data_IF_484335869391
#
_entry.id   IF_484335869391
#
_cell.length_a   1.000
_cell.length_b   1.000
_cell.length_c   1.000
_cell.angle_alpha   90.00
_cell.angle_beta   90.00
_cell.angle_gamma   90.00
#
_symmetry.space_group_name_H-M   'P 1'
#
loop_
_entity.id
_entity.type
_entity.pdbx_description
1 polymer ?
#
# COMPACT_ATOMS: atom_id res chain seq x y z
N UNK A 1 -1.91 -18.52 38.93
CA UNK A 1 -2.74 -17.45 38.30
C UNK A 1 -1.44 -16.83 37.22
N UNK A 2 -2.16 -17.38 35.87
CA UNK A 2 -1.16 -16.94 34.79
C UNK A 2 -1.06 -14.86 35.19
N UNK A 3 0.23 -14.73 34.48
CA UNK A 3 0.30 -13.42 34.42
C UNK A 3 -0.53 -12.69 33.87
N UNK A 4 -1.22 -11.20 34.15
CA UNK A 4 -2.23 -10.56 33.38
C UNK A 4 -1.16 -9.51 32.35
N UNK A 5 -1.47 -9.43 31.90
CA UNK A 5 -0.18 -7.84 30.79
C UNK A 5 -1.68 -7.13 30.77
N UNK A 6 -0.65 -6.04 31.71
CA UNK A 6 -1.84 -4.53 31.54
C UNK A 6 -1.25 -3.60 30.60
N UNK A 7 -1.66 -3.25 29.41
CA UNK A 7 -1.10 -2.27 28.53
C UNK A 7 -2.25 -1.10 27.55
N UNK A 8 -1.63 0.13 27.37
CA UNK A 8 -2.63 0.80 26.60
C UNK A 8 -2.84 0.25 24.91
N UNK A 9 -3.75 -0.32 24.74
CA UNK A 9 -4.23 -0.84 23.25
C UNK A 9 -4.40 -0.03 22.31
N UNK A 10 -3.69 -0.53 21.39
CA UNK A 10 -3.81 0.13 19.50
C UNK A 10 -5.39 -0.38 19.46
N UNK A 11 -6.66 0.43 20.01
CA UNK A 11 -7.73 -0.50 19.67
C UNK A 11 -8.08 -1.00 17.88
N UNK A 12 -7.75 0.69 17.67
CA UNK A 12 -8.15 0.25 15.72
C UNK A 12 -7.19 -0.44 15.14
N UNK A 13 -5.96 -0.55 15.50
CA UNK A 13 -4.82 -1.33 14.81
C UNK A 13 -5.30 -3.43 15.27
N UNK A 14 -5.28 -3.32 16.28
CA UNK A 14 -6.18 -4.50 16.76
C UNK A 14 -7.65 -4.85 15.67
N UNK A 15 -8.76 -4.42 16.07
CA UNK A 15 -9.48 -4.55 15.21
C UNK A 15 -9.19 -4.42 13.50
N UNK A 16 -8.49 -3.76 12.74
CA UNK A 16 -7.92 -4.08 11.81
C UNK A 16 -7.39 -5.30 11.17
N UNK A 17 -6.36 -5.82 12.17
CA UNK A 17 -5.79 -6.65 12.21
C UNK A 17 -6.90 -8.04 12.04
N UNK A 18 -7.76 -8.07 13.38
CA UNK A 18 -9.00 -9.29 13.41
C UNK A 18 -9.69 -8.97 11.84
N UNK A 19 -9.92 -8.21 11.28
CA UNK A 19 -10.48 -7.59 10.07
C UNK A 19 -10.03 -8.80 8.61
N UNK A 20 -8.73 -8.47 9.45
CA UNK A 20 -7.73 -8.37 7.75
C UNK A 20 -7.93 -10.35 7.52
N UNK A 21 -8.39 -10.54 6.02
CA UNK A 21 -8.70 -11.56 6.05
C UNK A 21 -7.23 -12.13 4.53
N UNK A 22 -6.79 -11.26 4.71
CA UNK A 22 -5.19 -11.14 3.26
C UNK A 22 -4.42 -12.75 4.09
N UNK A 23 -4.78 -13.74 3.05
CA UNK A 23 -3.45 -14.87 3.32
C UNK A 23 -1.86 -14.79 3.98
N UNK A 24 -1.27 -13.77 3.11
CA UNK A 24 -0.34 -13.04 3.32
C UNK A 24 0.13 -11.74 4.35
N UNK A 25 -0.90 -11.93 5.08
CA UNK A 25 -0.70 -11.16 6.08
C UNK A 25 -0.56 -11.14 7.17
N UNK A 26 0.04 -10.77 8.16
CA UNK A 26 0.17 -11.87 9.52
C UNK A 26 0.47 -10.54 10.72
N UNK A 27 -0.74 -10.52 11.77
CA UNK A 27 -0.60 -9.67 12.64
C UNK A 27 -0.04 -10.29 14.37
N UNK A 28 0.63 -8.90 14.57
CA UNK A 28 0.97 -9.46 16.01
C UNK A 28 0.93 -8.49 17.50
N UNK A 29 0.22 -8.44 18.31
CA UNK A 29 0.03 -7.75 19.44
C UNK A 29 1.24 -7.55 20.21
N UNK A 30 1.81 -6.39 20.49
CA UNK A 30 3.08 -6.49 21.24
C UNK A 30 2.92 -5.94 22.82
N UNK A 31 2.78 -7.02 23.46
CA UNK A 31 2.79 -6.70 25.09
C UNK A 31 3.19 -5.71 26.14
N UNK A 32 3.98 -5.07 25.56
CA UNK A 32 4.83 -4.51 26.41
C UNK A 32 4.54 -2.94 25.72
N UNK A 33 4.04 -2.40 24.55
CA UNK A 33 3.94 -0.99 23.94
C UNK A 33 2.29 -0.97 23.36
N UNK A 34 1.69 -2.08 23.04
CA UNK A 34 0.14 -2.12 23.05
C UNK A 34 -0.15 -1.90 21.62
N UNK A 35 0.84 -1.86 20.86
CA UNK A 35 1.18 -1.84 19.48
C UNK A 35 0.82 -3.11 18.79
N UNK A 36 -0.28 -3.08 17.21
CA UNK A 36 -0.48 -3.74 16.21
C UNK A 36 0.74 -4.01 15.20
N UNK A 37 1.53 -4.79 15.26
CA UNK A 37 2.66 -4.86 14.30
C UNK A 37 1.98 -5.60 13.28
N UNK A 38 2.09 -5.70 11.75
CA UNK A 38 1.66 -6.65 10.93
C UNK A 38 2.63 -6.54 9.79
N UNK A 39 2.86 -7.67 9.69
CA UNK A 39 3.76 -8.38 8.35
C UNK A 39 2.76 -8.62 7.27
N UNK A 40 2.85 -7.95 6.04
CA UNK A 40 2.45 -8.37 4.81
C UNK A 40 3.19 -8.88 3.66
N UNK A 41 2.64 -10.02 2.93
CA UNK A 41 3.54 -10.57 1.59
C UNK A 41 4.46 -12.23 1.87
N UNK A 42 3.92 -12.14 2.83
CA UNK A 42 4.43 -13.34 3.41
C UNK A 42 3.37 -14.66 3.49
N UNK A 43 3.90 -15.64 3.07
CA UNK A 43 2.89 -16.80 2.96
C UNK A 43 2.49 -17.62 4.39
N UNK A 44 3.77 -17.55 5.12
CA UNK A 44 3.73 -17.87 6.47
C UNK A 44 3.97 -17.19 7.31
N UNK A 45 3.36 -17.44 8.94
CA UNK A 45 3.92 -15.82 9.80
C UNK A 45 4.94 -15.72 9.97
N UNK A 46 5.90 -14.86 10.40
CA UNK A 46 7.41 -14.62 10.36
C UNK A 46 7.35 -14.34 11.97
N UNK A 47 8.45 -14.94 12.34
CA UNK A 47 8.73 -14.49 13.62
C UNK A 47 8.90 -13.75 14.18
N UNK A 48 7.92 -13.43 15.25
CA UNK A 48 8.12 -11.59 15.66
C UNK A 48 9.58 -11.41 16.52
N UNK A 49 10.33 -9.66 16.56
CA UNK A 49 10.83 -9.40 16.80
C UNK A 49 11.18 -9.92 18.57
N UNK A 50 12.84 -10.02 18.91
CA UNK A 50 13.29 -10.43 20.23
C UNK A 50 12.59 -9.61 21.15
N UNK A 51 12.66 -9.76 22.78
CA UNK A 51 12.04 -11.52 23.12
C UNK A 51 10.63 -11.39 22.55
N UNK A 52 10.46 -12.95 22.05
CA UNK A 52 9.29 -13.49 21.11
C UNK A 52 8.19 -13.60 22.37
N UNK A 53 8.21 -13.39 23.20
CA UNK A 53 7.45 -13.78 24.69
C UNK A 53 6.22 -12.21 25.11
N UNK A 54 7.38 -10.86 24.21
CA UNK A 54 6.48 -10.16 24.00
C UNK A 54 5.41 -9.92 23.14
N UNK A 55 5.29 -11.33 22.32
CA UNK A 55 4.19 -11.11 21.15
C UNK A 55 3.37 -11.88 21.22
N UNK A 56 1.72 -11.59 21.06
CA UNK A 56 0.73 -12.33 20.57
C UNK A 56 0.27 -12.51 19.65
N UNK A 57 0.24 -13.48 18.59
CA UNK A 57 -0.33 -13.91 17.27
C UNK A 57 -1.85 -13.11 17.47
N UNK A 58 -1.84 -12.68 16.14
CA UNK A 58 -3.66 -12.35 16.18
C UNK A 58 -4.22 -13.03 15.06
N UNK A 59 -5.23 -14.23 15.15
CA UNK A 59 -5.86 -14.58 14.11
C UNK A 59 -7.04 -14.03 13.09
N UNK A 60 -6.82 -14.19 11.72
CA UNK A 60 -7.85 -13.38 11.67
C UNK A 60 -9.22 -13.92 11.78
N UNK A 61 -10.63 -12.78 11.94
CA UNK A 61 -11.96 -13.02 12.50
C UNK A 61 -12.08 -14.07 11.56
N UNK A 62 -12.95 -14.98 11.81
CA UNK A 62 -13.79 -15.73 10.94
C UNK A 62 -14.73 -15.42 10.55
N UNK A 63 -14.36 -15.22 8.31
CA UNK A 63 -15.68 -14.93 8.08
C UNK A 63 -17.38 -14.78 8.33
N UNK A 64 -17.59 -16.28 9.09
CA UNK A 64 -18.87 -16.24 9.87
C UNK A 64 -18.87 -15.59 10.66
N UNK A 65 -17.82 -15.25 11.37
CA UNK A 65 -18.75 -13.27 12.34
C UNK A 65 -18.91 -12.85 11.42
N UNK A 66 -18.46 -12.01 10.19
CA UNK A 66 -18.58 -10.98 9.97
C UNK A 66 -19.70 -11.13 9.02
N UNK A 67 -20.33 -12.47 8.79
CA UNK A 67 -21.74 -12.43 8.01
C UNK A 67 -23.02 -12.63 9.54
N UNK A 68 -22.69 -13.12 10.49
CA UNK A 68 -23.37 -12.84 11.72
C UNK A 68 -23.77 -11.66 11.67
N UNK A 69 -22.47 -10.41 12.25
CA UNK A 69 -22.60 -9.18 11.97
C UNK A 69 -23.65 -8.16 10.63
N UNK A 70 -23.36 -8.78 9.47
CA UNK A 70 -24.40 -8.35 8.86
C UNK A 70 -25.56 -8.89 8.90
N UNK A 71 -25.94 -10.15 9.50
CA UNK A 71 -27.37 -10.58 9.53
C UNK A 71 -27.94 -9.75 10.97
N UNK A 72 -27.56 -9.82 11.66
CA UNK A 72 -27.73 -8.54 13.27
C UNK A 72 -28.11 -7.56 12.84
N UNK A 73 -27.28 -6.80 11.64
CA UNK A 73 -27.84 -5.94 11.64
C UNK A 73 -28.93 -5.48 10.61
N UNK A 74 -28.98 -6.24 9.66
CA UNK A 74 -30.53 -6.05 9.23
C UNK A 74 -31.68 -6.56 9.59
N UNK A 75 -31.54 -6.63 10.42
CA UNK A 75 -33.29 -7.04 11.91
C UNK A 75 -33.30 -5.71 12.53
N UNK A 76 -32.18 -4.40 12.27
CA UNK A 76 -31.96 -3.51 13.05
C UNK A 76 -32.35 -2.02 12.08
N UNK A 77 -32.92 -2.69 10.74
CA UNK A 77 -32.89 -1.80 9.45
C UNK A 77 -34.61 -1.88 9.65
N UNK A 78 -34.86 -0.65 9.41
CA UNK A 78 -36.50 -0.52 9.81
C UNK A 78 -37.06 -0.18 8.45
N UNK A 79 -36.41 -0.29 7.20
CA UNK A 79 -37.28 0.28 6.17
C UNK A 79 -37.07 -1.37 5.47
N UNK A 80 -38.47 -1.96 5.07
CA UNK A 80 -38.94 -3.31 5.06
C UNK A 80 -38.32 -3.67 3.45
N UNK A 81 -38.26 -2.59 2.56
CA UNK A 81 -37.49 -2.90 0.97
C UNK A 81 -36.41 -3.12 1.03
N UNK A 82 -34.99 -2.06 1.35
CA UNK A 82 -34.10 -1.61 2.18
C UNK A 82 -33.67 -3.10 3.36
N UNK A 83 -34.08 -3.65 4.13
CA UNK A 83 -34.02 -4.94 4.80
C UNK A 83 -33.99 -6.03 3.40
N UNK A 84 -35.02 -6.01 2.58
CA UNK A 84 -35.08 -7.13 2.26
C UNK A 84 -34.36 -7.27 0.90
N UNK A 85 -33.66 -6.66 0.56
CA UNK A 85 -32.00 -6.01 -0.83
C UNK A 85 -31.15 -6.86 -0.03
N UNK A 86 -31.13 -5.88 1.74
CA UNK A 86 -29.85 -6.59 2.28
C UNK A 86 -29.77 -8.09 2.77
N UNK A 87 -30.74 -8.43 2.70
CA UNK A 87 -31.34 -10.15 2.88
C UNK A 87 -30.75 -10.87 1.30
N UNK A 88 -31.46 -10.64 0.72
CA UNK A 88 -31.16 -11.27 -0.81
C UNK A 88 -29.50 -10.85 -1.26
N UNK A 89 -28.27 -10.00 -0.57
CA UNK A 89 -27.65 -9.67 -0.73
C UNK A 89 -26.73 -10.81 0.10
N UNK A 90 -26.75 -11.40 0.80
CA UNK A 90 -26.27 -11.90 1.71
C UNK A 90 -26.22 -13.98 1.22
N UNK A 91 -27.07 -13.99 0.04
CA UNK A 91 -26.81 -15.60 -0.70
C UNK A 91 -25.82 -15.82 -1.65
N UNK A 92 -24.51 -16.34 -1.73
CA UNK A 92 -23.89 -17.08 -2.50
C UNK A 92 -22.66 -16.07 -2.74
N UNK A 93 -21.81 -16.24 -3.25
CA UNK A 93 -20.40 -16.02 -3.16
C UNK A 93 -20.26 -14.39 -3.42
N UNK A 94 -19.07 -13.43 -2.76
CA UNK A 94 -19.61 -12.21 -2.85
C UNK A 94 -20.57 -11.39 -2.20
N UNK A 95 -21.15 -12.01 -0.95
CA UNK A 95 -21.92 -11.30 0.10
C UNK A 95 -21.94 -9.81 0.91
N UNK A 96 -20.11 -9.62 1.25
CA UNK A 96 -20.09 -8.50 1.42
C UNK A 96 -20.13 -7.28 0.52
N UNK A 97 -19.57 -7.69 -0.65
CA UNK A 97 -19.38 -6.47 -1.61
C UNK A 97 -21.01 -6.27 -1.60
N UNK A 98 -21.93 -6.98 -1.94
CA UNK A 98 -23.43 -6.59 -2.54
C UNK A 98 -23.73 -6.34 -1.48
N UNK A 99 -23.55 -6.80 -0.58
CA UNK A 99 -24.08 -6.22 1.01
C UNK A 99 -24.03 -4.40 1.27
N UNK A 100 -22.25 -3.96 0.92
CA UNK A 100 -21.90 -2.58 0.89
C UNK A 100 -22.75 -1.52 -0.29
N UNK A 101 -22.45 -2.13 -1.83
CA UNK A 101 -23.26 -1.94 -2.88
C UNK A 101 -24.60 -1.36 -2.23
N UNK A 102 -25.46 -2.52 -1.78
CA UNK A 102 -26.95 -1.86 -1.28
C UNK A 102 -26.83 -0.49 -0.59
N UNK A 103 -26.39 -0.91 0.13
CA UNK A 103 -25.56 0.24 1.49
C UNK A 103 -25.37 1.94 0.11
N UNK A 104 -24.99 2.18 -0.62
CA UNK A 104 -24.36 3.16 -1.32
C UNK A 104 -25.30 4.20 -1.41
N UNK A 105 -26.44 3.71 -1.87
CA UNK A 105 -27.88 4.17 -2.38
C UNK A 105 -28.50 4.91 -0.89
N UNK A 106 -27.91 4.26 0.48
CA UNK A 106 -28.53 4.84 1.45
C UNK A 106 -27.48 5.23 2.71
N UNK A 107 -26.88 6.83 2.78
CA UNK A 107 -25.65 7.13 3.61
C UNK A 107 -26.12 6.95 4.89
N UNK A 108 -27.22 7.31 5.42
CA UNK A 108 -27.66 7.29 6.73
C UNK A 108 -27.39 5.76 7.19
N UNK A 109 -27.64 4.53 6.69
CA UNK A 109 -27.80 3.19 7.08
C UNK A 109 -26.69 2.71 6.87
N UNK A 110 -25.53 3.38 5.91
CA UNK A 110 -24.12 3.03 5.71
C UNK A 110 -23.96 3.87 6.71
N UNK A 111 -23.72 4.98 7.75
CA UNK A 111 -23.22 5.51 8.70
C UNK A 111 -23.49 4.22 9.74
N UNK A 112 -24.62 4.14 9.64
CA UNK A 112 -25.02 3.12 11.10
C UNK A 112 -24.45 1.60 10.58
N UNK A 113 -24.21 0.77 9.87
CA UNK A 113 -23.20 -0.05 9.34
C UNK A 113 -22.29 -0.14 9.85
N UNK A 114 -21.61 1.17 9.51
CA UNK A 114 -20.13 1.47 10.03
C UNK A 114 -19.40 1.31 11.61
N UNK A 115 -21.08 1.95 12.47
CA UNK A 115 -20.87 2.37 13.36
C UNK A 115 -21.35 0.87 14.21
N UNK A 116 -22.31 0.08 13.87
CA UNK A 116 -22.70 -1.25 14.18
C UNK A 116 -21.64 -1.86 14.28
N UNK A 117 -21.07 -1.93 12.76
CA UNK A 117 -19.87 -3.16 12.93
C UNK A 117 -18.30 -3.33 13.67
N UNK A 118 -18.10 -1.26 13.40
CA UNK A 118 -17.20 -1.64 14.37
C UNK A 118 -17.56 -2.18 15.80
N UNK A 119 -18.62 -1.83 16.62
CA UNK A 119 -18.90 -1.88 17.90
C UNK A 119 -18.55 -3.69 17.78
N UNK A 120 -19.42 -4.74 17.42
CA UNK A 120 -18.94 -5.63 16.86
C UNK A 120 -17.80 -6.49 16.81
N UNK A 121 -16.82 -5.49 16.21
CA UNK A 121 -15.16 -5.98 15.90
C UNK A 121 -14.86 -6.26 17.02
N UNK A 122 -14.69 -4.56 18.12
CA UNK A 122 -14.39 -4.25 19.38
C UNK A 122 -14.79 -5.07 20.13
N UNK A 123 -16.10 -5.68 20.12
CA UNK A 123 -16.57 -6.98 21.70
C UNK A 123 -15.79 -8.41 20.87
N UNK A 124 -15.91 -7.93 19.57
CA UNK A 124 -14.94 -9.54 19.64
C UNK A 124 -13.46 -9.66 20.25
N UNK A 125 -12.43 -8.20 19.76
CA UNK A 125 -11.76 -7.85 20.06
C UNK A 125 -11.34 -8.50 21.73
N UNK A 126 -12.37 -7.50 22.43
CA UNK A 126 -12.51 -7.69 23.97
C UNK A 126 -12.64 -9.05 24.08
N UNK A 127 -13.19 -10.00 23.70
CA UNK A 127 -13.35 -11.24 24.05
C UNK A 127 -11.84 -12.15 24.10
N UNK A 128 -11.25 -11.60 22.34
CA UNK A 128 -10.01 -12.09 22.38
C UNK A 128 -8.87 -11.73 23.31
N UNK A 129 -8.79 -10.13 23.85
CA UNK A 129 -7.84 -10.31 24.87
C UNK A 129 -8.15 -10.79 25.65
N UNK A 130 -9.14 -11.23 26.90
CA UNK A 130 -9.99 -11.71 27.91
C UNK A 130 -9.37 -13.30 27.69
N UNK A 131 -8.92 -13.86 26.57
CA UNK A 131 -8.71 -15.00 26.41
C UNK A 131 -7.65 -15.32 26.41
N UNK A 132 -6.84 -14.47 26.26
CA UNK A 132 -4.95 -14.29 26.17
C UNK A 132 -4.56 -13.57 26.99
N UNK A 133 -5.26 -13.62 28.00
CA UNK A 133 -5.10 -12.32 29.75
C UNK A 133 -4.48 -11.54 29.57
N UNK A 134 -5.24 -10.45 28.86
CA UNK A 134 -4.58 -9.13 28.21
C UNK A 134 -5.69 -8.48 28.48
N UNK A 135 -4.98 -7.15 29.72
CA UNK A 135 -6.27 -6.33 30.10
C UNK A 135 -6.06 -4.89 29.73
N UNK A 136 -6.76 -4.41 28.66
CA UNK A 136 -6.31 -3.15 27.94
C UNK A 136 -6.79 -2.32 29.22
N UNK A 137 -5.85 -1.16 29.12
CA UNK A 137 -5.68 0.37 30.14
C UNK A 137 -7.16 1.24 29.48
N UNK A 138 -6.78 1.39 28.24
CA UNK A 138 -7.63 2.36 27.99
C UNK A 138 -8.94 1.81 26.93
N UNK A 139 -10.01 2.62 26.94
CA UNK A 139 -11.34 2.10 26.20
C UNK A 139 -10.81 1.93 24.88
N UNK A 140 -11.97 1.05 23.87
CA UNK A 140 -11.84 1.61 22.51
C UNK A 140 -12.38 2.57 22.15
N UNK A 141 -12.12 3.49 21.00
CA UNK A 141 -12.75 4.88 20.27
C UNK A 141 -14.09 4.48 20.36
N UNK A 142 -14.66 5.43 20.77
CA UNK A 142 -16.45 5.75 20.32
C UNK A 142 -16.60 5.56 18.99
N UNK A 143 -17.69 5.43 18.65
CA UNK A 143 -18.01 4.61 17.23
C UNK A 143 -19.07 5.63 16.42
N UNK A 144 -19.24 6.67 17.23
CA UNK A 144 -19.78 8.27 16.91
C UNK A 144 -19.09 8.77 15.69
N UNK A 145 -18.52 8.18 14.92
CA UNK A 145 -17.22 8.83 13.65
C UNK A 145 -16.54 10.01 14.06
N UNK A 146 -16.27 10.55 15.60
CA UNK A 146 -15.29 11.12 16.38
C UNK A 146 -14.41 9.83 16.33
N UNK A 147 -13.33 9.83 14.89
CA UNK A 147 -12.22 9.01 15.29
C UNK A 147 -11.26 9.64 15.90
N UNK A 148 -10.99 9.24 17.56
CA UNK A 148 -9.61 10.41 17.77
C UNK A 148 -8.52 9.80 17.58
N UNK A 149 -7.12 10.96 17.02
CA UNK A 149 -6.27 10.81 16.81
C UNK A 149 -5.54 9.46 17.22
N UNK A 150 -5.03 8.30 16.49
CA UNK A 150 -4.34 7.40 16.34
C UNK A 150 -3.61 8.08 17.46
N UNK A 151 -3.06 7.42 18.53
CA UNK A 151 -2.33 7.73 19.15
C UNK A 151 -0.51 7.76 19.20
N UNK A 152 -0.07 8.46 19.18
CA UNK A 152 0.87 8.68 18.59
C UNK A 152 2.04 7.47 19.57
N UNK A 153 1.50 6.29 19.22
CA UNK A 153 2.75 5.08 20.14
C UNK A 153 3.82 5.04 19.48
N UNK A 154 5.00 5.26 20.79
CA UNK A 154 6.44 5.38 20.60
C UNK A 154 6.75 4.36 19.69
N UNK A 155 7.68 5.07 18.97
CA UNK A 155 8.57 4.08 17.51
C UNK A 155 8.84 3.23 18.32
N UNK A 156 8.73 1.29 17.85
CA UNK A 156 9.63 0.59 18.58
C UNK A 156 10.67 0.79 18.33
N UNK A 157 11.27 0.46 19.36
CA UNK A 157 13.22 0.68 19.45
C UNK A 157 13.62 0.45 18.26
N UNK A 158 14.44 1.14 17.69
CA UNK A 158 15.07 0.89 16.20
C UNK A 158 15.16 -0.21 16.11
N UNK A 159 14.71 -0.93 15.39
CA UNK A 159 14.74 -2.48 14.75
C UNK A 159 16.16 -2.30 13.59
N UNK A 160 17.15 -2.21 13.99
CA UNK A 160 18.42 -2.45 12.93
C UNK A 160 18.19 -2.91 11.64
N UNK A 161 18.27 -2.47 10.47
CA UNK A 161 18.02 -2.79 9.15
C UNK A 161 19.17 -3.34 8.86
N UNK A 162 19.76 -4.31 8.49
CA UNK A 162 20.98 -4.87 7.44
C UNK A 162 20.51 -4.52 5.95
N UNK A 163 21.41 -3.91 5.14
CA UNK A 163 21.67 -3.26 3.82
C UNK A 163 21.32 -4.80 3.01
N UNK A 164 20.07 -4.90 2.24
CA UNK A 164 19.83 -6.28 1.58
C UNK A 164 18.81 -6.99 2.68
N UNK A 165 18.54 -6.69 4.00
CA UNK A 165 17.49 -7.35 4.98
C UNK A 165 16.31 -7.07 4.54
N UNK A 166 15.12 -7.78 5.02
CA UNK A 166 13.45 -7.70 4.62
C UNK A 166 12.98 -6.89 5.36
N UNK A 167 13.03 -5.67 4.51
CA UNK A 167 12.07 -4.46 5.09
C UNK A 167 11.00 -4.41 5.99
N UNK A 168 10.18 -5.45 5.45
CA UNK A 168 8.94 -5.59 6.30
C UNK A 168 9.17 -5.82 7.44
N UNK A 169 10.05 -6.40 8.00
CA UNK A 169 10.24 -5.95 9.56
C UNK A 169 10.43 -4.68 9.92
N UNK A 170 11.10 -3.60 9.48
CA UNK A 170 11.50 -2.14 10.01
C UNK A 170 10.10 -1.26 9.52
N UNK A 171 9.26 -2.01 9.03
CA UNK A 171 8.19 -1.16 7.86
C UNK A 171 6.57 -1.72 8.67
N UNK A 172 6.76 -2.91 9.07
CA UNK A 172 5.41 -3.38 9.62
C UNK A 172 4.58 -2.80 10.70
N UNK A 173 4.96 -1.47 11.43
CA UNK A 173 4.49 -0.45 12.50
C UNK A 173 3.88 0.43 11.08
N UNK A 174 4.11 0.68 10.55
CA UNK A 174 3.82 1.69 9.47
C UNK A 174 2.32 1.11 8.32
N UNK A 175 2.91 -0.39 8.03
CA UNK A 175 1.87 -0.77 7.25
C UNK A 175 0.60 -0.61 7.45
N UNK A 176 -0.54 -0.13 6.24
CA UNK A 176 -1.67 -0.05 6.36
C UNK A 176 -2.33 -1.24 5.57
N UNK A 177 -3.21 -2.26 6.86
CA UNK A 177 -3.56 -2.98 5.87
C UNK A 177 -5.57 -2.98 4.97
N UNK A 178 -5.29 -1.95 5.18
CA UNK A 178 -6.46 -1.39 4.49
C UNK A 178 -6.79 -1.05 3.00
N UNK A 179 -5.49 -0.85 2.52
CA UNK A 179 -5.19 -0.01 1.11
C UNK A 179 -4.86 -1.67 0.32
N UNK A 180 -5.92 -2.16 -0.61
CA UNK A 180 -6.01 -3.55 -1.69
C UNK A 180 -5.42 -3.24 -2.61
N UNK A 181 -4.31 -3.43 -2.91
CA UNK A 181 -3.68 -3.73 -4.41
C UNK A 181 -5.08 -4.05 -5.64
N UNK A 182 -5.74 -3.23 -6.51
CA UNK A 182 -6.34 -3.86 -7.55
C UNK A 182 -5.83 -3.57 -8.84
N UNK A 183 -4.95 -4.35 -9.38
CA UNK A 183 -4.97 -4.34 -10.61
C UNK A 183 -5.42 -3.96 -12.02
N UNK A 184 -6.85 -4.07 -11.94
CA UNK A 184 -7.67 -3.24 -12.87
C UNK A 184 -8.27 -2.01 -12.90
N UNK A 185 -7.49 -1.79 -11.85
CA UNK A 185 -7.69 0.13 -11.58
C UNK A 185 -6.40 0.90 -11.54
N UNK A 186 -5.60 -0.24 -11.34
CA UNK A 186 -3.95 -0.07 -11.30
C UNK A 186 -3.19 0.93 -12.23
N UNK A 187 -2.18 1.60 -12.41
CA UNK A 187 -1.04 1.99 -13.49
C UNK A 187 0.18 1.69 -12.71
N UNK A 188 1.49 1.02 -13.48
CA UNK A 188 2.32 0.97 -13.52
C UNK A 188 3.28 2.52 -14.04
N UNK A 189 3.82 2.99 -12.78
CA UNK A 189 4.51 4.51 -13.35
C UNK A 189 6.33 3.83 -12.98
N UNK A 190 6.77 4.01 -14.48
CA UNK A 190 8.21 3.60 -14.11
C UNK A 190 8.71 4.96 -14.29
N UNK A 191 9.55 5.22 -13.61
CA UNK A 191 10.28 6.77 -12.81
C UNK A 191 11.32 6.31 -13.49
N UNK A 192 11.88 7.32 -14.44
CA UNK A 192 12.94 7.88 -14.63
C UNK A 192 14.26 6.43 -14.81
N UNK A 193 13.84 5.30 -15.82
CA UNK A 193 14.90 4.23 -15.93
C UNK A 193 15.73 4.98 -16.94
N UNK A 194 16.33 5.68 -16.62
CA UNK A 194 18.02 6.15 -18.02
C UNK A 194 19.26 6.07 -17.51
N UNK A 195 19.37 5.92 -18.69
CA UNK A 195 21.14 5.56 -18.62
C UNK A 195 22.14 6.22 -17.92
N UNK A 196 21.60 7.45 -17.77
CA UNK A 196 22.64 8.06 -16.76
C UNK A 196 22.79 7.51 -15.13
N UNK A 197 21.46 6.60 -14.31
CA UNK A 197 21.05 6.20 -13.30
C UNK A 197 21.64 4.96 -13.15
N UNK A 198 20.97 3.82 -14.33
CA UNK A 198 21.17 2.42 -14.67
C UNK A 198 22.36 1.79 -15.46
N UNK A 199 22.99 2.72 -16.38
CA UNK A 199 24.52 2.50 -16.48
C UNK A 199 25.75 2.30 -15.97
N UNK A 200 26.38 1.71 -15.63
CA UNK A 200 27.80 1.81 -14.82
C UNK A 200 28.78 3.38 -15.73
N UNK A 201 28.20 3.63 -17.36
CA UNK A 201 28.91 4.85 -18.11
C UNK A 201 27.75 6.07 -18.13
N UNK A 202 26.59 5.94 -17.32
CA UNK A 202 25.80 6.76 -16.50
C UNK A 202 26.58 8.23 -15.43
N UNK A 203 26.72 9.36 -16.13
CA UNK A 203 27.12 10.07 -15.27
C UNK A 203 26.72 10.36 -13.63
N UNK A 204 25.36 10.16 -13.37
CA UNK A 204 25.11 9.76 -11.94
C UNK A 204 24.94 8.30 -11.79
N UNK A 205 25.57 7.63 -12.31
CA UNK A 205 25.09 6.05 -11.83
C UNK A 205 25.04 5.55 -10.46
N UNK A 206 23.97 4.84 -9.98
CA UNK A 206 23.69 4.20 -8.99
C UNK A 206 23.81 2.75 -8.65
N UNK A 207 24.95 2.38 -8.05
CA UNK A 207 25.17 0.80 -8.11
C UNK A 207 24.01 0.32 -7.50
N UNK A 208 23.29 0.52 -6.60
CA UNK A 208 21.87 -0.36 -6.43
C UNK A 208 21.11 -0.56 -7.36
N UNK A 209 20.73 0.92 -8.73
CA UNK A 209 20.12 1.13 -9.34
C UNK A 209 19.98 -0.74 -10.47
N UNK A 210 20.90 -1.33 -10.50
CA UNK A 210 21.00 -2.60 -11.17
C UNK A 210 19.87 -4.01 -11.08
N UNK A 211 20.07 -3.97 -9.13
CA UNK A 211 19.03 -4.79 -8.75
C UNK A 211 17.73 -3.97 -9.04
N UNK A 212 17.82 -3.05 -8.65
CA UNK A 212 16.33 -2.62 -8.82
C UNK A 212 15.43 -2.26 -10.54
N UNK A 213 16.36 -2.26 -11.31
CA UNK A 213 15.93 -2.25 -12.51
C UNK A 213 15.66 -3.97 -12.71
N UNK A 214 16.38 -4.76 -12.58
CA UNK A 214 16.27 -6.31 -12.54
C UNK A 214 14.44 -6.39 -11.88
N UNK A 215 14.31 -6.46 -10.52
CA UNK A 215 12.97 -6.54 -10.06
C UNK A 215 11.93 -5.05 -11.20
N UNK A 216 11.87 -4.45 -11.30
CA UNK A 216 10.89 -3.73 -11.87
C UNK A 216 10.85 -4.15 -13.31
N UNK A 217 11.57 -4.40 -14.30
CA UNK A 217 11.61 -5.24 -15.12
C UNK A 217 10.83 -6.57 -14.91
N UNK A 218 10.97 -7.30 -14.13
CA UNK A 218 10.36 -8.31 -13.61
C UNK A 218 8.67 -8.14 -13.28
N UNK A 219 8.11 -6.63 -12.82
CA UNK A 219 6.52 -6.62 -12.48
C UNK A 219 6.65 -5.93 -13.82
N UNK A 220 7.07 -5.28 -14.76
CA UNK A 220 6.82 -4.77 -15.96
C UNK A 220 6.51 -5.78 -16.90
N UNK A 221 7.07 -6.84 -16.81
CA UNK A 221 7.24 -8.07 -17.44
C UNK A 221 5.40 -8.40 -17.50
N UNK A 222 5.44 -8.85 -16.23
CA UNK A 222 4.14 -9.27 -15.55
C UNK A 222 2.79 -8.27 -16.03
N UNK A 223 3.21 -6.93 -15.71
CA UNK A 223 2.21 -5.87 -16.31
C UNK A 223 1.59 -5.78 -17.63
N UNK A 224 2.58 -5.77 -18.28
CA UNK A 224 2.38 -6.38 -19.88
C UNK A 224 1.76 -7.28 -19.74
N UNK A 225 1.92 -8.62 -19.57
CA UNK A 225 1.08 -9.51 -19.45
C UNK A 225 -0.43 -9.44 -19.42
N UNK A 226 -0.60 -8.50 -17.89
CA UNK A 226 -2.03 -8.79 -17.83
C UNK A 226 -2.65 -7.46 -18.58
N UNK A 227 -1.80 -6.60 -19.19
CA UNK A 227 -2.33 -5.22 -19.77
C UNK A 227 -2.67 -4.45 -18.89
N UNK A 228 -1.92 -4.11 -17.91
CA UNK A 228 -2.31 -3.37 -16.98
C UNK A 228 -1.59 -2.12 -17.58
N UNK A 229 -2.35 -0.86 -17.61
CA UNK A 229 -1.75 0.53 -18.37
C UNK A 229 -0.14 0.51 -17.31
N UNK A 230 0.90 1.17 -18.03
CA UNK A 230 2.04 1.76 -17.72
C UNK A 230 2.34 2.95 -18.51
N UNK A 231 2.69 3.71 -17.48
CA UNK A 231 3.09 5.05 -18.22
C UNK A 231 4.69 5.12 -17.81
N UNK A 232 5.30 5.77 -18.40
CA UNK A 232 6.99 5.83 -18.65
C UNK A 232 7.15 7.46 -18.24
N UNK A 233 7.97 7.78 -17.15
CA UNK A 233 8.47 9.05 -17.41
C UNK A 233 10.42 9.17 -17.85
N UNK A 234 10.78 10.27 -18.28
CA UNK A 234 12.01 10.48 -18.79
C UNK A 234 12.47 12.02 -17.87
N UNK A 235 13.27 11.88 -17.18
CA UNK A 235 13.89 13.39 -17.21
C UNK A 235 14.82 13.63 -17.60
N UNK A 236 14.37 15.15 -18.39
CA UNK A 236 15.30 15.90 -19.38
C UNK A 236 14.90 17.25 -19.27
N UNK A 237 15.90 18.06 -19.95
CA UNK A 237 16.00 19.59 -20.17
C UNK A 237 15.88 20.12 -21.45
N UNK A 238 15.01 20.45 -22.17
CA UNK A 238 15.43 20.96 -23.45
C UNK A 238 15.93 22.33 -23.34
N UNK A 239 15.37 23.13 -22.48
CA UNK A 239 15.42 24.74 -22.39
C UNK A 239 16.20 25.17 -21.01
N UNK A 240 17.08 24.57 -20.65
CA UNK A 240 17.52 24.59 -19.15
C UNK A 240 17.61 26.05 -18.55
N UNK A 241 18.06 27.21 -19.41
CA UNK A 241 17.80 28.51 -19.12
C UNK A 241 16.34 28.60 -18.14
N UNK A 242 15.34 27.90 -18.80
CA UNK A 242 13.74 27.83 -18.32
C UNK A 242 13.00 27.40 -17.64
N UNK A 243 13.46 25.86 -17.99
CA UNK A 243 13.33 24.52 -17.70
C UNK A 243 14.11 24.00 -16.45
N UNK A 244 15.21 24.51 -15.84
CA UNK A 244 15.87 24.12 -14.71
C UNK A 244 15.44 24.52 -13.74
N UNK A 245 15.32 25.37 -13.20
CA UNK A 245 14.90 25.95 -12.05
C UNK A 245 15.19 25.99 -10.75
N UNK A 246 14.60 25.15 -9.64
CA UNK A 246 15.79 24.78 -8.13
C UNK A 246 16.52 23.84 -8.69
N UNK A 247 16.41 23.50 -10.09
CA UNK A 247 16.98 21.92 -10.52
C UNK A 247 18.21 22.19 -10.58
N UNK A 248 18.52 23.32 -11.44
CA UNK A 248 19.37 24.05 -12.22
C UNK A 248 20.45 24.26 -11.26
N UNK A 249 20.55 25.20 -9.78
CA UNK A 249 20.67 26.04 -8.95
C UNK A 249 21.27 24.70 -7.93
N UNK A 250 20.83 23.87 -7.58
CA UNK A 250 20.99 22.81 -6.82
C UNK A 250 22.47 21.81 -7.28
N UNK A 251 21.65 21.14 -8.66
CA UNK A 251 22.36 20.22 -9.60
C UNK A 251 23.62 21.19 -10.68
N UNK A 252 24.61 20.49 -10.49
CA UNK A 252 25.83 21.10 -11.25
C UNK A 252 25.80 20.56 -12.90
N UNK A 253 25.01 19.63 -13.07
CA UNK A 253 24.93 19.20 -14.47
C UNK A 253 23.05 18.81 -14.13
N UNK A 254 22.68 18.81 -15.99
CA UNK A 254 21.25 18.40 -16.00
C UNK A 254 21.47 17.77 -16.93
N UNK A 255 20.25 16.95 -16.89
CA UNK A 255 20.23 15.60 -18.26
C UNK A 255 19.41 16.43 -19.23
N UNK A 256 20.32 17.15 -20.68
CA UNK A 256 20.15 17.53 -21.32
C UNK A 256 19.39 17.15 -22.54
N UNK A 257 18.30 17.42 -23.20
CA UNK A 257 18.05 16.70 -24.39
C UNK A 257 18.68 16.16 -25.19
N UNK A 258 18.62 14.82 -25.89
CA UNK A 258 18.71 14.59 -27.04
C UNK A 258 20.76 14.05 -26.50
N UNK A 259 20.86 13.72 -25.21
CA UNK A 259 22.39 13.41 -24.67
C UNK A 259 22.18 11.98 -24.33
N UNK A 260 23.12 11.25 -23.90
CA UNK A 260 23.10 9.68 -23.58
C UNK A 260 22.58 9.27 -22.63
N UNK A 261 22.39 10.47 -21.76
CA UNK A 261 22.47 10.29 -20.21
C UNK A 261 20.32 10.73 -20.54
N UNK A 262 19.88 11.30 -21.38
CA UNK A 262 18.72 11.50 -21.46
C UNK A 262 18.42 9.87 -22.00
N UNK A 263 18.78 8.83 -22.60
CA UNK A 263 18.44 7.92 -23.36
C UNK A 263 17.81 6.53 -22.13
N UNK A 264 16.76 5.97 -22.88
CA UNK A 264 16.01 4.79 -21.39
C UNK A 264 16.87 4.23 -21.33
N UNK A 265 17.18 3.59 -20.19
CA UNK A 265 18.50 1.92 -20.35
C UNK A 265 17.38 0.94 -21.09
N UNK A 266 18.44 0.20 -21.70
CA UNK A 266 17.97 -1.04 -22.24
C UNK A 266 16.82 -1.92 -21.23
N UNK A 267 15.91 -2.31 -22.19
CA UNK A 267 14.42 -3.09 -21.32
C UNK A 267 13.46 -2.00 -21.03
N UNK A 268 13.94 -0.62 -21.40
CA UNK A 268 12.72 0.32 -20.57
C UNK A 268 12.35 0.86 -21.45
N UNK A 269 12.54 0.43 -22.67
CA UNK A 269 11.91 1.36 -23.72
C UNK A 269 10.42 1.26 -23.78
N UNK A 270 9.44 1.92 -24.27
CA UNK A 270 7.80 1.35 -24.00
C UNK A 270 7.39 1.26 -25.51
N UNK A 271 6.65 0.41 -25.49
CA UNK A 271 6.20 -0.44 -26.55
C UNK A 271 4.76 0.96 -27.07
N UNK A 272 4.34 0.38 -28.08
CA UNK A 272 2.94 1.07 -28.77
C UNK A 272 2.30 0.97 -28.08
N UNK A 273 1.77 1.98 -27.47
CA UNK A 273 0.11 2.36 -26.72
C UNK A 273 1.24 3.04 -25.47
N UNK A 274 2.14 2.78 -24.89
CA UNK A 274 2.50 2.68 -23.29
C UNK A 274 3.62 4.25 -23.69
N UNK A 275 2.39 5.04 -22.94
CA UNK A 275 3.10 6.94 -22.85
C UNK A 275 4.54 7.15 -21.78
N UNK A 276 5.23 7.43 -22.59
CA UNK A 276 6.50 7.83 -22.48
C UNK A 276 6.34 9.77 -22.18
N UNK A 277 6.58 9.94 -21.15
CA UNK A 277 6.02 11.82 -20.04
C UNK A 277 7.32 12.03 -19.91
N UNK A 278 8.04 12.98 -21.11
CA UNK A 278 9.17 14.00 -20.63
C UNK A 278 8.81 14.93 -19.01
N UNK A 279 9.52 15.12 -18.27
CA UNK A 279 9.20 16.09 -17.37
C UNK A 279 10.94 17.22 -16.97
N UNK A 280 10.73 18.00 -16.19
CA UNK A 280 11.55 18.46 -15.59
C UNK A 280 11.79 18.76 -14.43
N UNK A 281 10.57 18.69 -13.21
CA UNK A 281 10.63 18.39 -11.85
C UNK A 281 11.01 16.88 -11.44
N UNK A 282 10.69 16.79 -10.54
CA UNK A 282 11.03 15.41 -9.72
C UNK A 282 9.62 14.85 -9.67
N UNK A 283 8.38 15.22 -9.23
CA UNK A 283 7.01 15.06 -9.81
C UNK A 283 6.65 14.48 -10.92
N UNK A 284 6.55 13.60 -11.54
CA UNK A 284 5.74 13.20 -12.62
C UNK A 284 4.62 14.18 -13.09
N UNK A 285 4.03 14.26 -12.19
CA UNK A 285 2.64 15.38 -12.20
C UNK A 285 2.79 16.20 -12.60
N UNK A 286 3.85 17.07 -12.06
CA UNK A 286 4.20 18.75 -11.91
C UNK A 286 4.56 19.29 -13.68
N UNK A 287 3.65 19.87 -14.20
CA UNK A 287 3.58 20.20 -15.48
C UNK A 287 3.27 19.15 -16.82
N UNK A 288 2.70 18.29 -16.20
CA UNK A 288 2.69 17.07 -17.30
C UNK A 288 1.31 16.74 -17.64
N UNK A 289 0.73 15.82 -18.89
CA UNK A 289 -0.49 15.31 -18.53
C UNK A 289 -0.83 13.90 -17.65
N UNK A 290 0.27 13.48 -17.34
CA UNK A 290 -0.22 12.54 -16.44
C UNK A 290 -1.66 12.46 -15.22
N UNK A 291 -2.06 12.89 -14.56
CA UNK A 291 -2.87 13.03 -13.61
C UNK A 291 -4.16 13.18 -14.74
N UNK A 292 -4.02 14.01 -16.42
CA UNK A 292 -5.55 13.76 -16.95
C UNK A 292 -5.19 12.64 -17.60
N UNK A 293 -4.25 11.66 -18.41
CA UNK A 293 -4.11 10.42 -18.84
C UNK A 293 -4.54 9.64 -17.75
N UNK A 294 -4.25 9.13 -16.17
CA UNK A 294 -5.08 8.41 -15.14
C UNK A 294 -5.99 8.41 -14.82
N UNK A 295 -6.11 9.52 -15.09
CA UNK A 295 -7.77 9.92 -14.53
C UNK A 295 -8.57 9.24 -15.83
N UNK A 296 -8.35 9.78 -17.74
CA UNK A 296 -8.85 9.10 -18.69
C UNK A 296 -8.95 7.25 -18.10
N UNK A 297 -8.28 6.79 -17.91
CA UNK A 297 -7.94 5.35 -17.60
C UNK A 297 -8.95 4.65 -16.68
N UNK A 298 -9.53 5.96 -15.93
CA UNK A 298 -10.23 4.81 -14.48
C UNK A 298 -9.32 4.64 -13.77
N UNK A 299 -7.95 4.74 -13.54
CA UNK A 299 -6.90 4.38 -12.47
C UNK A 299 -6.96 5.25 -11.27
N UNK A 300 -7.28 4.34 -10.06
CA UNK A 300 -7.63 4.48 -8.71
C UNK A 300 -6.51 4.50 -8.21
N UNK A 301 -5.10 3.09 -8.40
CA UNK A 301 -4.31 2.82 -7.47
C UNK A 301 -2.73 3.24 -8.84
N UNK A 302 -2.14 4.07 -8.17
CA UNK A 302 -0.49 3.68 -8.57
C UNK A 302 0.66 3.02 -7.92
N UNK A 303 1.08 2.26 -9.06
CA UNK A 303 2.41 1.23 -8.47
C UNK A 303 3.79 1.84 -9.08
N UNK A 304 4.59 2.66 -8.12
CA UNK A 304 5.83 2.97 -8.25
C UNK A 304 6.97 2.58 -8.42
N UNK A 305 7.84 2.13 -9.24
CA UNK A 305 9.22 1.61 -9.20
C UNK A 305 10.04 2.27 -10.37
N UNK A 306 11.19 2.66 -9.93
CA UNK A 306 12.56 3.83 -10.71
C UNK A 306 13.28 4.00 -9.81
N UNK A 307 13.64 4.82 -10.80
CA UNK A 307 15.15 6.37 -9.36
C UNK A 307 14.45 7.91 -9.65
N UNK A 308 15.25 8.43 -8.61
CA UNK A 308 15.98 8.16 -6.86
C UNK A 308 14.23 7.63 -6.30
N UNK A 309 14.48 6.68 -5.55
CA UNK A 309 13.66 6.49 -3.91
C UNK A 309 13.15 7.93 -3.85
N UNK A 310 14.38 8.68 -3.13
CA UNK A 310 14.05 9.63 -2.41
C UNK A 310 13.30 11.05 -3.12
N UNK A 311 14.13 11.00 -4.29
CA UNK A 311 13.57 12.25 -5.01
C UNK A 311 12.54 11.75 -6.33
N UNK A 312 12.45 11.38 -7.32
CA UNK A 312 11.43 11.46 -7.90
C UNK A 312 10.42 9.97 -7.84
N UNK A 313 11.05 9.24 -7.32
CA UNK A 313 9.97 8.02 -7.26
C UNK A 313 8.98 8.54 -5.90
N UNK A 314 9.47 9.23 -4.17
CA UNK A 314 9.23 9.59 -3.49
C UNK A 314 8.41 10.98 -3.72
N UNK A 315 9.13 11.81 -4.56
CA UNK A 315 7.79 13.23 -4.63
C UNK A 315 6.80 13.01 -5.58
N UNK A 316 6.89 11.83 -6.58
CA UNK A 316 5.47 11.33 -7.60
C UNK A 316 4.56 10.62 -6.46
N UNK A 317 4.65 9.71 -5.44
CA UNK A 317 4.15 9.31 -4.56
C UNK A 317 3.60 10.17 -3.54
N UNK A 318 3.74 11.36 -2.97
CA UNK A 318 3.51 11.91 -2.19
C UNK A 318 2.51 13.39 -3.19
N UNK A 319 3.04 13.19 -4.51
CA UNK A 319 1.66 14.56 -5.28
C UNK A 319 0.60 13.36 -5.74
N UNK A 320 0.92 11.54 -6.08
CA UNK A 320 -0.33 11.29 -6.25
C UNK A 320 -1.20 10.76 -4.94
N UNK A 321 -0.16 10.98 -3.94
CA UNK A 321 -1.60 10.79 -2.75
C UNK A 321 -2.21 12.00 -2.16
N UNK A 322 -1.47 13.05 -2.67
CA UNK A 322 -2.37 14.40 -2.42
C UNK A 322 -3.86 14.65 -3.77
N UNK A 323 -3.58 13.94 -4.75
CA UNK A 323 -4.46 13.94 -5.93
C UNK A 323 -5.14 12.64 -5.35
N UNK A 324 -5.70 11.83 -4.57
CA UNK A 324 -6.48 11.09 -3.90
C UNK A 324 -6.04 9.73 -4.89
N UNK A 325 -5.07 9.26 -5.84
CA UNK A 325 -4.77 8.14 -5.75
C UNK A 325 -4.39 7.46 -4.52
N UNK A 326 -4.15 6.39 -5.04
CA UNK A 326 -4.03 5.26 -4.07
C UNK A 326 -2.37 4.61 -3.90
N UNK A 327 -1.15 5.20 -3.36
CA UNK A 327 -0.15 4.32 -3.86
C UNK A 327 0.59 3.13 -3.29
N UNK A 328 1.18 2.70 -4.00
CA UNK A 328 1.68 1.31 -3.83
C UNK A 328 3.17 1.04 -4.36
N UNK A 329 4.15 1.37 -3.39
CA UNK A 329 5.48 1.68 -3.80
C UNK A 329 6.99 0.67 -3.22
N UNK A 330 7.20 0.02 -4.81
CA UNK A 330 7.84 -1.12 -4.63
C UNK A 330 9.19 -0.96 -4.06
N UNK A 331 9.83 -0.96 -2.99
CA UNK A 331 10.81 -0.81 -2.05
C UNK A 331 12.51 -2.02 -3.00
N UNK A 332 12.23 -2.90 -3.88
CA UNK A 332 13.06 -3.37 -4.30
C UNK A 332 13.10 -3.20 -5.75
N UNK A 333 12.53 -2.60 -6.41
CA UNK A 333 11.90 -2.02 -7.07
C UNK A 333 12.24 -0.66 -7.27
N UNK A 334 12.78 0.56 -6.46
CA UNK A 334 13.48 1.56 -6.43
C UNK A 334 15.04 1.71 -5.53
N UNK A 335 15.81 2.46 -5.91
CA UNK A 335 17.08 2.80 -6.17
C UNK A 335 17.47 4.60 -5.83
N UNK A 336 18.29 4.70 -4.54
CA UNK A 336 18.69 5.54 -4.08
C UNK A 336 20.47 5.30 -3.71
N UNK A 337 20.75 6.72 -4.07
CA UNK A 337 22.57 6.69 -3.18
C UNK A 337 23.18 5.98 -2.45
N UNK A 338 22.32 5.51 -0.89
CA UNK A 338 22.63 4.58 -0.15
C UNK A 338 21.51 4.69 0.87
N UNK A 339 21.79 3.34 1.52
CA UNK A 339 20.58 2.41 2.27
C UNK A 339 20.24 3.30 3.19
N UNK A 340 20.30 4.22 3.87
CA UNK A 340 20.13 5.65 4.76
C UNK A 340 18.79 5.97 4.18
N UNK A 341 18.87 6.58 3.10
CA UNK A 341 17.83 7.25 2.34
C UNK A 341 17.02 6.38 2.00
N UNK A 342 17.50 4.94 1.35
CA UNK A 342 16.20 4.02 0.63
C UNK A 342 15.34 3.99 2.32
N UNK A 343 15.78 3.84 3.53
CA UNK A 343 15.04 3.54 4.46
C UNK A 343 13.91 4.30 4.88
N UNK A 344 14.74 5.95 4.64
CA UNK A 344 14.38 7.25 5.36
C UNK A 344 13.25 7.20 4.59
N UNK A 345 13.21 7.14 2.82
CA UNK A 345 12.14 7.67 2.26
C UNK A 345 10.91 6.03 2.65
N UNK A 346 11.32 5.23 2.22
CA UNK A 346 9.99 4.25 2.71
C UNK A 346 9.80 4.05 3.99
N UNK A 347 9.97 4.66 5.06
CA UNK A 347 9.27 4.84 6.16
C UNK A 347 8.84 6.14 5.92
N UNK A 348 8.72 7.52 5.39
CA UNK A 348 8.13 8.37 5.24
C UNK A 348 6.33 7.88 4.13
N UNK A 349 6.90 7.39 3.17
CA UNK A 349 5.82 6.87 2.50
C UNK A 349 5.05 5.91 3.22
N UNK A 350 5.43 4.46 3.90
CA UNK A 350 4.59 3.60 4.64
C UNK A 350 3.31 4.56 5.47
N UNK A 351 4.48 5.46 6.34
CA UNK A 351 3.18 6.38 7.50
C UNK A 351 2.57 7.00 7.12
N UNK A 352 2.73 7.61 5.62
CA UNK A 352 2.08 8.61 5.72
C UNK A 352 1.14 8.41 3.99
N UNK A 353 1.77 8.03 3.29
CA UNK A 353 1.73 8.31 1.57
C UNK A 353 1.15 7.17 0.75
N UNK A 354 1.40 5.88 0.95
CA UNK A 354 1.06 4.62 0.63
C UNK A 354 1.37 3.28 1.60
N UNK A 355 1.74 2.27 0.82
CA UNK A 355 1.44 1.21 0.91
C UNK A 355 3.03 0.41 0.52
N UNK A 356 3.87 0.11 1.27
CA UNK A 356 5.21 -0.47 1.05
C UNK A 356 5.50 -1.94 0.34
N UNK A 357 5.61 -2.21 -0.76
CA UNK A 357 5.77 -3.65 -1.49
C UNK A 357 6.77 -3.95 -1.59
N UNK A 358 7.42 -5.58 -2.07
CA UNK A 358 8.04 -6.20 -2.48
C UNK A 358 7.60 -6.42 -4.22
N UNK A 359 8.45 -6.01 -5.13
CA UNK A 359 8.19 -6.61 -6.54
C UNK A 359 7.54 -8.20 -6.76
N UNK A 360 8.18 -8.70 -6.16
CA UNK A 360 7.61 -10.20 -5.99
C UNK A 360 5.73 -10.15 -5.37
N UNK A 361 5.50 -9.20 -4.62
CA UNK A 361 4.05 -9.22 -4.01
C UNK A 361 3.50 -8.78 -5.09
N UNK A 362 3.99 -7.48 -5.65
CA UNK A 362 3.28 -7.29 -6.73
C UNK A 362 2.76 -7.98 -7.85
N UNK A 363 3.86 -8.90 -8.37
CA UNK A 363 3.64 -9.47 -9.58
C UNK A 363 2.89 -10.73 -9.24
N UNK A 364 2.72 -11.28 -8.18
CA UNK A 364 1.88 -12.05 -7.46
C UNK A 364 0.26 -11.65 -7.33
N UNK A 365 0.39 -10.51 -7.08
CA UNK A 365 -1.14 -9.58 -7.24
C UNK A 365 -1.97 -9.98 -8.43
N UNK A 366 -0.78 -9.22 -9.20
CA UNK A 366 -0.70 -8.78 -11.02
C UNK A 366 -1.56 -10.04 -11.57
N UNK A 367 -0.91 -11.55 -11.05
CA UNK A 367 -0.97 -12.25 -11.47
C UNK A 367 -2.82 -13.67 -10.89
N UNK A 368 -2.55 -13.29 -9.68
CA UNK A 368 -3.47 -13.89 -9.26
C UNK A 368 -5.02 -13.61 -9.69
N UNK A 369 -4.95 -12.58 -10.06
CA UNK A 369 -6.42 -11.67 -10.54
C UNK A 369 -6.70 -12.54 -12.10
N UNK A 370 -5.35 -12.87 -12.90
CA UNK A 370 -6.15 -13.23 -14.20
C UNK A 370 -6.40 -14.84 -13.98
N UNK A 371 -6.10 -15.43 -13.16
CA UNK A 371 -6.65 -16.78 -13.07
C UNK A 371 -7.61 -16.87 -12.72
N UNK A 372 -8.66 -15.74 -11.89
CA UNK A 372 -9.76 -15.56 -11.69
C UNK A 372 -10.98 -15.39 -12.63
N UNK A 373 -10.28 -14.50 -14.00
CA UNK A 373 -11.25 -14.02 -14.74
C UNK A 373 -11.29 -14.93 -15.87
N UNK A 374 -10.42 -16.23 -16.34
CA UNK A 374 -10.26 -17.09 -16.94
C UNK A 374 -11.08 -18.04 -16.79
N UNK A 375 -11.69 -18.29 -15.53
CA UNK A 375 -12.48 -19.37 -14.98
C UNK A 375 -13.53 -19.01 -14.94
N UNK A 376 -14.06 -17.56 -14.98
CA UNK A 376 -15.41 -16.95 -15.18
C UNK A 376 -16.12 -16.69 -16.18
N UNK A 377 -15.27 -16.57 -17.68
CA UNK A 377 -15.52 -16.54 -18.89
C UNK A 377 -15.38 -18.23 -19.64
N UNK A 378 -15.12 -18.91 -18.90
CA UNK A 378 -15.33 -20.32 -19.23
C UNK A 378 -16.24 -21.26 -18.79
N UNK A 379 -17.32 -20.81 -17.42
CA UNK A 379 -18.56 -21.23 -17.56
C UNK A 379 -19.64 -20.29 -18.48
#
# INVERSE_FOLDING_TARGET
MPARHEVDLDWEGLAIALENQLPESHSYLDLSSGQVVTYTGMLEPPDPPEPRENYLYIPPRPSREGYRTMQKFIQTVEDEQLQKQLTQALVGRGAFRRFKDCLLDHPQERQRWFTFKDLEVYAFAARWLEQNHVVARNQPPPSNGERPPRPVLGMPGRVEIEPGGDFRLALAPYDRPALVFRPERAALLVIDMQRIFVDPQGSAYLPTSQQAAEQLGQVLAAARTRGMRIFFTRHRHRYPASDGGSISRWWRSLILDGSRDAELADGFQPREGEPLIDKCRYSAFHGTPLEAMLRAGGVEDVVIGGVMTNLCCETTARDAFVRDFNVFFLADATATVDAEMQRGSLRNIAYGFGRVMSAVEAIRVIERQASRRTREEGR
#
